data_IF_188553385903
#
_entry.id   IF_188553385903
#
_cell.length_a   1.000
_cell.length_b   1.000
_cell.length_c   1.000
_cell.angle_alpha   90.00
_cell.angle_beta   90.00
_cell.angle_gamma   90.00
#
_symmetry.space_group_name_H-M   'P 1'
#
loop_
_entity.id
_entity.type
_entity.pdbx_description
1 polymer ?
#
# COMPACT_ATOMS: atom_id res chain seq x y z
N UNK A 1 13.58 -2.74 -2.51
CA UNK A 1 13.07 -2.66 -3.65
C UNK A 1 12.56 -1.36 -4.46
N UNK A 2 12.35 0.08 -3.97
CA UNK A 2 12.46 1.27 -5.11
C UNK A 2 13.55 1.58 -6.75
N UNK A 3 14.61 0.72 -5.79
CA UNK A 3 15.90 0.91 -7.24
C UNK A 3 15.25 -0.03 -7.65
N UNK A 4 14.74 -1.06 -7.91
CA UNK A 4 14.20 -1.89 -8.90
C UNK A 4 13.07 -1.75 -9.47
N UNK A 5 12.09 -1.10 -8.82
CA UNK A 5 10.98 -0.94 -9.59
C UNK A 5 11.43 0.58 -10.84
N UNK A 6 12.35 1.43 -10.38
CA UNK A 6 13.13 2.14 -10.90
C UNK A 6 13.74 1.82 -12.31
N UNK A 7 14.33 0.67 -12.06
CA UNK A 7 14.59 -0.20 -13.48
C UNK A 7 14.15 -0.88 -14.13
N UNK A 8 12.95 -0.95 -13.80
CA UNK A 8 12.07 -1.76 -14.56
C UNK A 8 10.95 -0.49 -15.42
N UNK A 9 11.39 0.80 -15.17
CA UNK A 9 10.94 2.16 -16.19
C UNK A 9 11.73 2.62 -16.94
N UNK A 10 12.58 1.76 -17.36
CA UNK A 10 14.34 2.59 -18.28
C UNK A 10 13.71 2.39 -18.91
N UNK A 11 12.42 1.56 -19.89
CA UNK A 11 12.31 2.09 -21.53
C UNK A 11 11.06 3.06 -21.56
N UNK A 12 10.55 3.26 -20.49
CA UNK A 12 9.21 4.81 -20.90
C UNK A 12 10.20 5.45 -20.83
N UNK A 13 9.51 6.01 -21.87
CA UNK A 13 10.33 7.69 -22.21
C UNK A 13 9.95 8.38 -21.42
N UNK A 14 11.25 9.10 -21.57
CA UNK A 14 11.64 10.52 -20.70
C UNK A 14 10.12 11.32 -20.83
N UNK A 15 9.53 11.20 -21.95
CA UNK A 15 8.39 12.77 -22.00
C UNK A 15 7.15 11.83 -21.56
N UNK A 16 7.15 10.99 -20.83
CA UNK A 16 5.83 10.49 -20.18
C UNK A 16 6.03 10.74 -18.80
N UNK A 17 4.22 11.02 -18.49
CA UNK A 17 4.26 11.57 -16.78
C UNK A 17 3.89 10.29 -16.56
N UNK A 18 4.60 9.95 -15.17
CA UNK A 18 4.33 8.91 -13.67
C UNK A 18 3.61 9.38 -12.92
N UNK A 19 2.70 8.09 -12.70
CA UNK A 19 2.04 8.28 -11.17
C UNK A 19 2.67 7.16 -10.55
N UNK A 20 2.78 7.11 -9.40
CA UNK A 20 2.75 6.50 -8.50
C UNK A 20 1.98 5.42 -7.87
N UNK A 21 1.54 4.43 -7.71
CA UNK A 21 0.33 4.02 -7.04
C UNK A 21 0.84 3.25 -6.33
N UNK A 22 0.57 3.00 -4.87
CA UNK A 22 1.33 1.89 -3.70
C UNK A 22 0.13 1.23 -3.28
N UNK A 23 -0.29 0.74 -2.98
CA UNK A 23 -1.06 0.01 -2.14
C UNK A 23 -0.45 -0.80 -1.30
N UNK A 24 -0.83 -0.94 0.10
CA UNK A 24 -0.03 -1.46 1.57
C UNK A 24 1.59 -1.46 1.62
N UNK A 25 2.19 -2.21 1.42
CA UNK A 25 3.68 -2.09 1.30
C UNK A 25 3.91 -1.32 0.11
N UNK A 26 3.11 -1.93 -1.14
CA UNK A 26 3.66 -0.71 -2.08
C UNK A 26 3.67 0.83 -2.48
N UNK A 27 2.83 1.19 -1.30
CA UNK A 27 3.15 2.46 -0.72
C UNK A 27 4.28 3.00 -0.21
N UNK A 28 4.92 2.42 0.24
CA UNK A 28 6.24 2.59 1.22
C UNK A 28 6.92 2.34 0.34
N UNK A 29 7.48 1.69 -0.74
CA UNK A 29 7.84 1.66 -1.61
C UNK A 29 7.98 2.84 -2.71
N UNK A 30 6.95 3.20 -3.33
CA UNK A 30 6.60 4.49 -3.33
C UNK A 30 7.15 5.61 -3.11
N UNK A 31 6.78 5.90 -1.82
CA UNK A 31 7.44 6.48 -0.96
C UNK A 31 9.44 6.81 -1.29
N UNK A 32 10.11 5.86 -0.61
CA UNK A 32 11.16 5.00 -1.11
C UNK A 32 11.43 5.86 -2.49
N UNK A 33 10.55 5.28 -3.56
CA UNK A 33 11.33 5.77 -4.76
C UNK A 33 10.85 7.82 -4.89
N UNK A 34 9.96 8.42 -4.29
CA UNK A 34 10.60 9.75 -4.05
C UNK A 34 11.54 10.49 -3.31
N UNK A 35 11.78 9.04 -2.37
CA UNK A 35 13.02 9.94 -1.81
C UNK A 35 14.38 9.25 -1.82
N UNK A 36 14.36 8.98 -3.44
CA UNK A 36 15.24 8.82 -4.67
C UNK A 36 14.97 8.41 -5.97
N UNK A 37 14.53 9.88 -6.35
CA UNK A 37 14.23 10.20 -7.73
C UNK A 37 14.60 10.26 -8.97
N UNK A 38 14.87 9.27 -9.30
CA UNK A 38 15.47 9.07 -11.44
C UNK A 38 14.90 9.86 -12.51
N UNK A 39 13.46 10.17 -12.00
CA UNK A 39 12.16 10.51 -12.53
C UNK A 39 11.41 11.61 -12.11
N UNK A 40 11.19 12.84 -13.25
CA UNK A 40 9.53 13.07 -11.94
C UNK A 40 8.71 12.42 -12.54
N UNK A 41 8.07 13.03 -10.99
CA UNK A 41 6.31 12.29 -10.61
C UNK A 41 5.70 13.08 -10.26
N UNK A 42 4.68 13.06 -11.42
CA UNK A 42 3.48 13.86 -11.29
C UNK A 42 2.39 13.62 -10.01
N UNK A 43 2.29 12.57 -9.75
CA UNK A 43 1.49 11.97 -8.77
C UNK A 43 1.25 10.72 -8.03
N UNK A 44 0.90 10.84 -6.88
CA UNK A 44 1.05 9.74 -5.67
C UNK A 44 0.02 9.20 -5.29
N UNK A 45 -0.73 8.12 -5.33
CA UNK A 45 -1.68 7.19 -4.18
C UNK A 45 -1.43 6.05 -3.40
N UNK A 46 -1.51 6.54 -2.36
CA UNK A 46 -1.12 5.88 -1.00
C UNK A 46 -2.89 5.09 -0.86
N UNK A 47 -2.49 3.58 -1.12
CA UNK A 47 -3.81 3.27 -0.62
C UNK A 47 -3.22 2.11 0.75
N UNK A 48 -4.15 2.15 1.68
CA UNK A 48 -4.02 1.25 2.81
C UNK A 48 -2.36 1.42 3.35
N UNK A 49 -1.99 2.28 3.29
CA UNK A 49 -0.42 2.68 3.30
C UNK A 49 0.10 3.82 4.13
N UNK A 50 1.11 3.69 5.10
CA UNK A 50 2.00 4.89 5.79
C UNK A 50 2.66 5.67 5.41
N UNK A 51 3.38 6.68 5.63
CA UNK A 51 4.34 7.63 5.88
C UNK A 51 5.32 6.94 7.06
N UNK A 52 4.96 6.77 8.30
CA UNK A 52 5.42 5.99 9.44
C UNK A 52 6.36 5.23 9.30
N UNK A 53 7.43 5.28 9.98
CA UNK A 53 8.28 3.30 10.04
C UNK A 53 7.40 2.26 10.78
N UNK A 54 8.07 1.33 10.91
CA UNK A 54 7.85 0.41 11.50
C UNK A 54 7.72 0.96 12.94
N UNK A 55 6.86 0.65 14.26
CA UNK A 55 7.26 0.55 15.62
C UNK A 55 7.87 -0.73 16.12
N UNK A 56 8.89 -0.18 17.07
CA UNK A 56 9.61 -1.18 17.27
C UNK A 56 9.06 -1.96 18.62
N UNK A 57 7.82 -1.70 18.86
CA UNK A 57 6.89 -2.58 19.73
C UNK A 57 5.82 -3.86 19.08
N UNK A 58 6.25 -3.55 17.60
CA UNK A 58 5.28 -4.41 16.57
C UNK A 58 6.72 -5.64 15.78
N UNK A 59 8.10 -5.45 15.91
CA UNK A 59 8.96 -6.06 16.16
C UNK A 59 8.67 -8.03 16.66
N UNK A 60 8.58 -7.71 17.68
CA UNK A 60 7.99 -9.09 18.31
C UNK A 60 6.81 -10.05 17.46
N UNK A 61 6.15 -8.85 17.30
CA UNK A 61 4.63 -9.70 16.94
C UNK A 61 5.38 -10.18 14.90
N UNK A 62 6.36 -9.28 14.30
CA UNK A 62 6.45 -9.39 12.96
C UNK A 62 7.40 -11.02 13.15
N UNK A 63 8.25 -10.76 14.23
CA UNK A 63 9.06 -12.03 13.96
C UNK A 63 8.38 -13.41 14.26
N UNK A 64 7.18 -13.23 14.61
CA UNK A 64 5.87 -14.38 15.10
C UNK A 64 5.44 -14.76 13.52
N UNK A 65 5.26 -13.76 13.08
CA UNK A 65 4.74 -13.86 11.82
C UNK A 65 5.24 -14.40 10.98
N UNK A 66 6.95 -13.96 10.54
CA UNK A 66 7.93 -14.83 9.70
C UNK A 66 8.18 -16.09 10.38
N UNK A 67 8.31 -16.39 11.40
CA UNK A 67 8.58 -17.57 12.27
C UNK A 67 7.05 -19.15 11.51
N UNK A 68 5.92 -17.98 11.89
CA UNK A 68 4.80 -18.76 10.85
C UNK A 68 4.87 -19.00 9.97
N UNK A 69 5.00 -18.56 8.95
CA UNK A 69 4.95 -18.43 7.32
C UNK A 69 5.97 -19.28 7.19
N UNK A 70 7.17 -19.61 7.20
CA UNK A 70 8.14 -20.26 7.39
C UNK A 70 7.78 -21.91 7.69
N UNK A 71 7.37 -21.80 9.01
CA UNK A 71 6.65 -23.28 9.34
C UNK A 71 5.73 -23.73 8.57
N UNK A 72 4.88 -23.25 8.45
CA UNK A 72 3.49 -23.66 7.57
C UNK A 72 2.95 -22.30 7.24
N UNK A 73 3.17 -22.48 5.66
CA UNK A 73 2.48 -21.42 4.43
C UNK A 73 1.44 -21.35 4.67
N UNK A 74 0.49 -22.63 4.02
CA UNK A 74 -0.81 -22.53 4.03
C UNK A 74 -1.60 -22.12 5.09
N UNK A 75 -1.36 -22.63 6.39
CA UNK A 75 -1.78 -22.14 7.34
C UNK A 75 -1.81 -20.87 7.93
N UNK A 76 -0.35 -20.37 7.50
CA UNK A 76 -0.01 -18.95 7.87
C UNK A 76 -1.34 -17.86 6.84
N UNK A 77 -1.29 -18.27 5.49
CA UNK A 77 -2.30 -17.67 4.17
C UNK A 77 -3.17 -17.30 5.08
N UNK A 78 -4.13 -18.48 5.46
CA UNK A 78 -5.73 -18.62 6.02
C UNK A 78 -5.45 -18.00 7.25
N UNK A 79 -4.70 -17.60 8.10
CA UNK A 79 -5.30 -16.82 9.10
C UNK A 79 -4.69 -15.32 8.79
N UNK A 80 -3.56 -15.33 8.11
CA UNK A 80 -3.52 -13.42 7.37
C UNK A 80 -4.48 -13.10 6.85
N UNK A 81 -5.12 -13.77 5.78
CA UNK A 81 -6.19 -13.49 4.83
C UNK A 81 -7.46 -13.44 6.03
N UNK A 82 -7.84 -14.28 6.82
CA UNK A 82 -8.81 -13.86 7.86
C UNK A 82 -8.67 -12.59 8.65
N UNK A 83 -7.69 -12.35 8.86
CA UNK A 83 -7.07 -11.21 9.48
C UNK A 83 -7.42 -9.68 8.75
N UNK A 84 -6.67 -9.78 7.96
CA UNK A 84 -6.81 -8.63 6.74
C UNK A 84 -8.17 -8.49 6.43
N UNK A 85 -9.18 -9.66 6.35
CA UNK A 85 -10.70 -9.50 5.39
C UNK A 85 -11.62 -8.52 6.43
N UNK A 86 -12.55 -8.20 5.91
CA UNK A 86 -13.92 -7.56 6.51
C UNK A 86 -14.69 -8.91 6.39
N UNK A 87 -15.60 -8.50 8.09
CA UNK A 87 -16.54 -9.69 7.72
C UNK A 87 -17.11 -10.07 6.76
N UNK A 88 -17.79 -8.89 5.94
CA UNK A 88 -18.37 -9.09 4.30
C UNK A 88 -17.87 -10.19 3.23
N UNK A 89 -15.96 -9.58 3.33
CA UNK A 89 -15.35 -10.16 2.33
C UNK A 89 -14.94 -11.78 3.08
N UNK A 90 -15.10 -12.24 4.44
CA UNK A 90 -14.80 -13.61 4.61
C UNK A 90 -16.45 -14.30 4.31
N UNK A 91 -17.44 -13.93 4.12
CA UNK A 91 -19.00 -14.42 4.10
C UNK A 91 -19.04 -14.32 2.85
N UNK A 92 -18.44 -14.28 1.94
CA UNK A 92 -18.49 -14.19 0.78
C UNK A 92 -17.39 -15.59 -0.07
N UNK A 93 -17.39 -16.75 -0.25
CA UNK A 93 -17.01 -17.85 -0.65
C UNK A 93 -15.98 -17.22 -1.62
N UNK A 94 -16.38 -17.24 -2.91
CA UNK A 94 -15.69 -16.46 -3.95
C UNK A 94 -14.70 -15.65 -3.78
N UNK A 95 -14.94 -14.90 -3.10
CA UNK A 95 -13.85 -13.73 -3.15
C UNK A 95 -13.02 -13.59 -1.51
N UNK A 96 -13.43 -14.84 -0.88
CA UNK A 96 -12.68 -15.60 0.13
C UNK A 96 -11.34 -16.01 -0.62
N UNK A 97 -12.24 -16.80 -1.48
CA UNK A 97 -10.66 -18.18 -1.88
C UNK A 97 -9.78 -17.20 -3.02
N UNK A 98 -10.28 -16.44 -3.90
CA UNK A 98 -9.63 -15.39 -4.73
C UNK A 98 -8.66 -14.51 -3.58
N UNK A 99 -8.81 -14.16 -2.73
CA UNK A 99 -8.11 -13.36 -1.73
C UNK A 99 -6.57 -14.51 -1.52
N UNK A 100 -7.11 -15.11 -0.95
CA UNK A 100 -6.55 -16.58 -0.22
C UNK A 100 -5.42 -17.03 -1.81
N UNK A 101 -5.85 -17.35 -2.78
CA UNK A 101 -5.22 -17.55 -4.15
C UNK A 101 -4.14 -16.50 -4.37
N UNK A 102 -3.98 -15.42 -4.04
CA UNK A 102 -3.46 -14.46 -4.32
C UNK A 102 -1.85 -14.06 -3.71
N UNK A 103 -2.52 -14.66 -2.37
CA UNK A 103 -2.00 -14.50 -0.75
C UNK A 103 -1.03 -15.84 -0.82
N UNK A 104 -1.70 -17.28 -1.50
CA UNK A 104 -0.76 -18.13 -1.65
C UNK A 104 0.29 -17.83 -2.85
N UNK A 105 0.18 -17.17 -4.08
CA UNK A 105 0.97 -17.18 -5.04
C UNK A 105 2.10 -16.40 -4.43
N UNK A 106 2.07 -15.59 -3.67
CA UNK A 106 2.75 -14.61 -3.07
C UNK A 106 4.40 -15.36 -2.68
N UNK A 107 3.96 -16.45 -2.15
CA UNK A 107 5.43 -17.27 -1.97
C UNK A 107 5.58 -17.17 -0.01
N UNK A 108 6.10 -17.47 0.63
CA UNK A 108 6.32 -18.12 2.01
C UNK A 108 7.84 -17.02 1.87
N UNK A 109 8.60 -17.50 0.79
CA UNK A 109 10.33 -16.64 1.10
C UNK A 109 9.93 -15.03 0.84
N UNK A 110 9.29 -14.82 -0.28
CA UNK A 110 8.91 -13.78 -0.46
C UNK A 110 7.84 -12.80 0.30
N UNK A 111 7.48 -13.56 1.25
CA UNK A 111 6.72 -12.61 2.43
C UNK A 111 7.27 -12.49 3.45
N UNK A 112 8.30 -13.24 3.72
CA UNK A 112 9.46 -13.07 4.80
C UNK A 112 10.31 -12.16 4.64
N UNK A 113 10.43 -11.46 3.09
CA UNK A 113 11.46 -10.84 2.90
C UNK A 113 11.01 -9.43 3.26
N UNK A 114 9.28 -9.77 2.62
CA UNK A 114 8.85 -8.04 2.32
C UNK A 114 8.33 -7.94 4.02
N UNK A 115 8.52 -8.98 4.96
CA UNK A 115 8.16 -8.53 6.35
C UNK A 115 9.19 -7.62 6.91
N UNK A 116 10.61 -8.58 6.75
CA UNK A 116 12.07 -7.98 6.98
C UNK A 116 12.40 -6.40 6.51
N UNK A 117 11.66 -6.50 5.52
CA UNK A 117 11.78 -5.16 4.62
C UNK A 117 11.22 -3.65 5.49
N UNK A 118 9.80 -4.02 5.75
CA UNK A 118 8.66 -3.18 6.23
C UNK A 118 9.30 -3.30 7.91
N UNK A 119 9.87 -3.69 8.28
CA UNK A 119 10.46 -3.54 9.40
C UNK A 119 11.71 -2.56 9.80
N UNK A 120 12.22 -2.83 8.47
CA UNK A 120 13.19 -1.98 8.33
C UNK A 120 13.04 -0.37 7.24
N UNK A 121 11.68 0.10 7.73
CA UNK A 121 11.52 1.11 6.58
C UNK A 121 11.57 2.34 7.53
N UNK A 122 12.38 3.64 6.57
CA UNK A 122 12.89 4.82 6.99
C UNK A 122 11.29 5.46 7.36
N UNK A 123 11.30 6.31 7.94
CA UNK A 123 10.60 7.26 8.36
C UNK A 123 10.00 8.26 7.38
N UNK A 124 8.99 8.07 6.63
CA UNK A 124 9.08 9.40 5.75
C UNK A 124 8.22 10.53 5.98
N UNK A 125 7.62 10.83 6.90
CA UNK A 125 6.86 12.09 7.35
C UNK A 125 7.56 13.86 7.47
N UNK A 126 8.44 13.62 7.26
CA UNK A 126 9.39 14.76 6.75
C UNK A 126 9.51 14.65 5.48
N UNK A 127 9.78 13.91 4.99
CA UNK A 127 9.78 14.18 3.02
C UNK A 127 8.36 13.95 2.51
N UNK A 128 7.62 13.40 2.95
CA UNK A 128 5.96 13.89 2.41
C UNK A 128 5.65 15.12 2.45
N UNK A 129 5.90 15.74 3.77
CA UNK A 129 5.83 17.20 4.19
C UNK A 129 6.25 18.11 2.97
N UNK A 130 7.08 18.02 2.46
CA UNK A 130 8.11 18.56 1.03
C UNK A 130 7.77 18.48 -0.79
N UNK A 131 6.64 17.43 -0.52
CA UNK A 131 5.88 17.06 -1.66
C UNK A 131 5.24 18.32 -2.07
N UNK A 132 5.43 18.53 -3.86
CA UNK A 132 4.72 19.54 -4.12
C UNK A 132 4.04 18.69 -5.69
N UNK A 133 3.51 18.20 -5.31
CA UNK A 133 2.66 17.07 -6.47
C UNK A 133 1.12 16.34 -5.83
N UNK A 134 0.14 16.53 -7.15
CA UNK A 134 -1.04 16.06 -6.57
C UNK A 134 -1.20 14.30 -6.05
N UNK A 135 -1.72 13.87 -4.70
CA UNK A 135 -1.80 12.98 -4.11
C UNK A 135 -3.33 12.98 -3.81
N UNK A 136 -3.47 11.06 -3.91
CA UNK A 136 -4.41 10.61 -3.28
C UNK A 136 -4.36 9.24 -2.14
N UNK A 137 -4.81 9.85 -1.36
CA UNK A 137 -4.53 9.15 0.30
C UNK A 137 -5.98 7.93 0.17
N UNK A 138 -6.18 6.56 0.09
CA UNK A 138 -7.12 6.07 0.70
C UNK A 138 -6.97 5.01 1.52
N UNK A 139 -7.97 5.36 2.84
CA UNK A 139 -7.89 4.24 4.26
C UNK A 139 -9.30 3.32 4.00
N UNK A 140 -9.38 2.00 3.93
CA UNK A 140 -10.75 1.46 5.02
C UNK A 140 -10.96 1.58 5.79
N UNK A 141 -12.06 2.24 6.00
CA UNK A 141 -12.42 1.83 7.66
C UNK A 141 -12.84 1.21 8.59
N UNK A 142 -12.41 -0.24 8.01
CA UNK A 142 -11.83 -1.49 9.01
C UNK A 142 -10.87 -2.07 8.76
N UNK A 143 -9.49 -1.37 8.26
CA UNK A 143 -8.83 -1.82 7.96
C UNK A 143 -8.31 -1.60 9.30
N UNK A 144 -7.78 -3.17 9.53
CA UNK A 144 -7.24 -3.88 10.87
C UNK A 144 -5.88 -3.85 11.15
N UNK A 145 -4.93 -2.83 9.92
CA UNK A 145 -3.54 -3.21 10.16
C UNK A 145 -2.82 -1.45 10.14
N UNK A 146 -3.59 -0.75 9.22
CA UNK A 146 -2.99 0.72 8.90
C UNK A 146 -3.91 1.49 9.65
N UNK A 147 -3.88 1.98 10.33
CA UNK A 147 -4.79 3.08 11.25
C UNK A 147 -4.59 4.48 10.65
N UNK A 148 -6.41 4.54 10.52
CA UNK A 148 -6.86 6.10 10.04
C UNK A 148 -6.49 7.40 9.83
N UNK A 149 -5.94 7.88 11.11
CA UNK A 149 -4.97 8.54 11.51
C UNK A 149 -4.08 8.34 11.11
N UNK A 150 -3.23 7.47 10.92
CA UNK A 150 -1.93 7.47 10.23
C UNK A 150 -1.97 8.13 8.27
N UNK A 151 -2.62 7.29 7.93
CA UNK A 151 -3.59 7.84 6.47
C UNK A 151 -4.11 8.37 6.81
N UNK A 152 -4.83 9.77 7.34
CA UNK A 152 -5.12 10.69 7.69
C UNK A 152 -3.81 12.04 7.81
N UNK A 153 -3.24 11.68 8.62
CA UNK A 153 -1.88 12.33 8.73
C UNK A 153 -0.56 12.32 7.43
N UNK A 154 -0.69 10.99 6.87
CA UNK A 154 -0.36 11.28 6.13
C UNK A 154 -0.74 12.25 4.68
N UNK A 155 -1.83 12.09 4.53
CA UNK A 155 -2.97 13.10 3.72
C UNK A 155 -2.51 14.86 4.23
N UNK A 156 -2.62 14.80 5.10
CA UNK A 156 -2.87 16.53 5.97
C UNK A 156 -0.88 17.21 5.38
N UNK A 157 -0.34 16.04 5.46
CA UNK A 157 1.10 16.19 5.57
C UNK A 157 1.58 16.74 3.98
N UNK A 158 1.00 16.15 3.21
CA UNK A 158 1.23 16.50 1.49
C UNK A 158 0.17 17.58 1.11
N UNK A 159 0.47 18.83 0.21
CA UNK A 159 -0.35 20.27 0.60
C UNK A 159 -1.43 20.08 -0.61
N UNK A 160 -1.02 19.40 -1.44
CA UNK A 160 -2.51 18.77 -2.70
C UNK A 160 -2.65 17.57 -2.59
N UNK A 161 -3.14 17.14 -1.07
CA UNK A 161 -3.55 15.56 -0.93
C UNK A 161 -4.97 15.74 -0.76
N UNK A 162 -5.54 14.46 -1.79
CA UNK A 162 -6.27 14.37 -1.16
C UNK A 162 -7.30 13.04 -0.18
N UNK A 163 -8.16 13.41 0.73
CA UNK A 163 -8.17 12.19 1.60
C UNK A 163 -9.71 11.47 1.37
N UNK A 164 -9.39 10.17 1.12
CA UNK A 164 -10.82 9.53 0.94
C UNK A 164 -10.76 8.24 2.06
N UNK A 165 -11.59 8.07 2.71
CA UNK A 165 -12.06 7.13 3.40
C UNK A 165 -13.01 6.26 2.97
N UNK A 166 -12.52 4.82 2.37
CA UNK A 166 -14.00 4.16 1.92
C UNK A 166 -14.65 3.28 3.15
N UNK A 167 -15.98 3.45 3.90
CA UNK A 167 -17.14 2.96 4.46
C UNK A 167 -16.83 1.51 4.02
N UNK A 168 -16.88 0.55 5.27
CA UNK A 168 -16.80 -0.70 4.85
C UNK A 168 -15.78 -1.78 4.66
N UNK A 169 -14.88 -0.62 3.94
CA UNK A 169 -13.68 -1.62 3.37
C UNK A 169 -12.68 -2.19 4.72
N UNK A 170 -12.00 -3.35 3.95
CA UNK A 170 -10.86 -3.59 5.20
C UNK A 170 -9.39 -2.61 4.62
N UNK A 171 -8.25 -3.64 4.67
CA UNK A 171 -7.05 -3.60 4.47
C UNK A 171 -6.96 -4.03 2.71
N UNK A 172 -7.82 -4.66 2.28
CA UNK A 172 -7.55 -5.61 1.00
C UNK A 172 -8.65 -4.44 0.16
N UNK A 173 -8.58 -3.53 0.18
CA UNK A 173 -9.78 -2.62 -0.62
C UNK A 173 -9.70 -3.17 -2.02
N UNK A 174 -8.59 -3.49 -2.97
CA UNK A 174 -8.55 -3.45 -4.14
C UNK A 174 -9.54 -5.08 -4.05
N UNK A 175 -9.90 -5.67 -3.42
CA UNK A 175 -10.94 -6.82 -3.83
C UNK A 175 -11.73 -6.65 -2.99
N UNK A 176 -12.03 -6.02 -2.32
CA UNK A 176 -13.45 -5.75 -1.38
C UNK A 176 -14.16 -4.79 -2.34
N UNK A 177 -13.33 -3.53 -2.49
CA UNK A 177 -14.05 -2.70 -3.55
C UNK A 177 -13.70 -2.28 -4.53
N UNK A 178 -13.51 -3.17 -5.38
CA UNK A 178 -12.51 -2.60 -6.60
C UNK A 178 -13.10 -1.15 -7.62
N UNK A 179 -14.62 -1.99 -8.04
CA UNK A 179 -15.37 -0.44 -8.75
C UNK A 179 -14.96 0.67 -8.03
N UNK A 180 -15.27 1.10 -6.67
CA UNK A 180 -15.07 2.28 -6.29
C UNK A 180 -13.68 2.56 -6.12
N UNK A 181 -12.78 2.19 -5.62
CA UNK A 181 -11.41 2.46 -5.82
C UNK A 181 -11.19 2.21 -7.18
N UNK A 182 -11.89 1.71 -8.06
CA UNK A 182 -11.46 2.39 -9.58
C UNK A 182 -11.75 3.72 -9.94
N UNK A 183 -13.16 4.32 -9.30
CA UNK A 183 -13.77 5.46 -9.46
C UNK A 183 -12.86 6.27 -8.82
N UNK A 184 -12.55 6.68 -7.72
CA UNK A 184 -11.43 7.00 -7.06
C UNK A 184 -10.14 7.27 -8.13
N UNK A 185 -9.45 6.58 -8.41
CA UNK A 185 -8.39 6.67 -8.71
C UNK A 185 -8.50 6.67 -10.33
N UNK A 186 -9.37 6.80 -11.49
CA UNK A 186 -9.86 7.47 -12.52
C UNK A 186 -9.76 8.83 -12.38
N UNK A 187 -10.95 9.25 -11.22
CA UNK A 187 -11.09 10.71 -10.81
C UNK A 187 -9.67 11.53 -10.43
N UNK A 188 -8.34 10.66 -10.11
CA UNK A 188 -7.22 11.12 -9.46
C UNK A 188 -6.37 11.47 -10.58
N UNK A 189 -6.60 10.07 -11.50
CA UNK A 189 -5.31 10.21 -12.88
C UNK A 189 -5.82 11.59 -13.24
N UNK A 190 -6.95 11.67 -13.65
CA UNK A 190 -7.75 12.64 -14.60
C UNK A 190 -7.63 14.13 -14.31
N UNK A 191 -7.46 13.99 -13.08
CA UNK A 191 -7.30 15.69 -12.28
C UNK A 191 -5.80 15.69 -12.31
N UNK A 192 -5.23 14.68 -11.95
CA UNK A 192 -3.26 15.38 -12.15
C UNK A 192 -2.64 15.41 -13.29
N UNK A 193 -3.40 14.75 -13.96
CA UNK A 193 -3.18 14.99 -15.66
C UNK A 193 -3.40 16.55 -16.48
N UNK A 194 -4.47 16.91 -16.13
CA UNK A 194 -4.84 18.42 -16.43
C UNK A 194 -4.23 19.39 -15.63
N UNK A 195 -4.13 18.99 -14.62
CA UNK A 195 -3.23 20.31 -13.49
C UNK A 195 -2.17 20.61 -13.83
N UNK A 196 -1.20 19.29 -14.78
CA UNK A 196 0.23 19.18 -15.09
C UNK A 196 0.50 19.69 -16.57
#
# INVERSE_FOLDING_TARGET
MAGRVWRSLVDVGPERKLLLAGFSMGGYVALQMLAMPLRNVEGLALLCSSAHPDQPEAAPLRERAISAAARDWPRYVEKIGEFLMTAVARADPALREAILADLREAGADSTIAQMRAVMTRPDQRSMIAGLMLNALVVAGSDDPLIPIDDARAAAQAIPQARFELMPGAGHLIPWEQPQALAMLMRSWITQTLNET
#
